data_IF_466764974968
#
_entry.id   IF_466764974968
#
_cell.length_a   1.000
_cell.length_b   1.000
_cell.length_c   1.000
_cell.angle_alpha   90.00
_cell.angle_beta   90.00
_cell.angle_gamma   90.00
#
_symmetry.space_group_name_H-M   'P 1'
#
loop_
_entity.id
_entity.type
_entity.pdbx_description
1 polymer ?
#
# COMPACT_ATOMS: atom_id res chain seq x y z
N UNK A 1 13.79 -2.15 -9.06
CA UNK A 1 12.86 -3.61 -9.13
C UNK A 1 14.14 -4.78 -9.92
N UNK A 2 13.63 -5.88 -9.39
CA UNK A 2 13.85 -7.04 -10.05
C UNK A 2 12.76 -7.87 -10.14
N UNK A 3 12.74 -8.71 -11.73
CA UNK A 3 12.29 -9.45 -12.18
C UNK A 3 12.61 -11.06 -12.49
N UNK A 4 12.53 -11.55 -12.00
CA UNK A 4 12.42 -13.63 -12.54
C UNK A 4 11.72 -14.17 -13.14
N UNK A 5 11.37 -14.68 -14.27
CA UNK A 5 10.04 -15.52 -14.45
C UNK A 5 8.76 -14.87 -13.56
N UNK A 6 7.87 -15.37 -13.18
CA UNK A 6 6.77 -14.99 -12.40
C UNK A 6 6.51 -14.28 -11.01
N UNK A 7 7.80 -13.92 -10.45
CA UNK A 7 8.39 -13.21 -9.34
C UNK A 7 9.12 -11.67 -9.87
N UNK A 8 8.32 -10.84 -9.15
CA UNK A 8 8.81 -9.21 -9.26
C UNK A 8 8.87 -8.78 -7.75
N UNK A 9 10.32 -8.49 -7.91
CA UNK A 9 11.08 -7.64 -6.13
C UNK A 9 10.93 -6.04 -6.50
N UNK A 10 10.14 -5.22 -5.84
CA UNK A 10 10.21 -3.64 -5.76
C UNK A 10 10.87 -3.44 -4.57
N UNK A 11 11.67 -2.38 -4.27
CA UNK A 11 12.40 -1.75 -3.20
C UNK A 11 12.40 -0.14 -3.29
N UNK A 12 12.30 0.04 -2.47
CA UNK A 12 12.72 1.67 -2.94
C UNK A 12 13.49 2.35 -1.27
N UNK A 13 13.60 3.59 -1.21
CA UNK A 13 14.04 4.41 0.38
C UNK A 13 13.63 6.08 -0.33
N UNK A 14 13.14 6.60 0.48
CA UNK A 14 12.38 8.08 0.07
C UNK A 14 12.68 8.66 1.22
N UNK A 15 13.43 10.08 0.96
CA UNK A 15 13.05 11.09 2.09
C UNK A 15 12.14 11.82 2.26
N UNK A 16 11.84 11.91 2.94
CA UNK A 16 10.08 12.71 3.28
C UNK A 16 10.26 13.67 3.80
N UNK A 17 9.20 14.61 4.14
CA UNK A 17 8.97 15.94 4.55
C UNK A 17 9.81 16.22 5.60
N UNK A 18 10.45 17.12 6.14
CA UNK A 18 11.16 16.97 7.60
C UNK A 18 9.82 17.17 8.97
N UNK A 19 9.79 16.98 9.78
CA UNK A 19 9.11 17.16 10.39
C UNK A 19 9.66 18.04 11.95
N UNK A 20 9.65 18.82 12.32
CA UNK A 20 10.30 19.98 13.16
C UNK A 20 12.21 19.90 13.17
N UNK A 21 12.48 19.88 12.16
CA UNK A 21 13.92 20.05 11.56
C UNK A 21 14.60 18.46 11.43
N UNK A 22 13.54 16.93 11.70
CA UNK A 22 14.07 15.91 11.69
C UNK A 22 13.89 15.14 10.12
N UNK A 23 14.64 14.71 10.08
CA UNK A 23 14.80 14.06 8.44
C UNK A 23 13.84 12.74 8.72
N UNK A 24 13.01 12.38 7.71
CA UNK A 24 11.64 11.40 7.80
C UNK A 24 12.48 10.53 6.37
N UNK A 25 12.17 8.86 6.82
CA UNK A 25 12.18 8.37 5.77
C UNK A 25 11.09 7.07 5.85
N UNK A 26 10.92 7.48 4.13
CA UNK A 26 9.92 5.98 4.18
C UNK A 26 10.86 5.18 3.67
N UNK A 27 10.73 3.54 3.85
CA UNK A 27 11.40 2.56 3.16
C UNK A 27 10.45 1.34 2.73
N UNK A 28 10.42 0.61 1.31
CA UNK A 28 8.82 0.17 1.25
C UNK A 28 10.01 -1.40 0.32
N UNK A 29 9.04 -2.66 0.81
CA UNK A 29 9.16 -3.49 -0.08
C UNK A 29 8.53 -4.24 -0.35
N UNK A 30 8.03 -4.83 -1.94
CA UNK A 30 6.36 -5.46 -2.21
C UNK A 30 7.40 -6.95 -2.85
N UNK A 31 6.68 -8.15 -2.20
CA UNK A 31 7.03 -9.33 -3.32
C UNK A 31 5.63 -9.23 -4.39
N UNK A 32 5.88 -9.46 -5.57
CA UNK A 32 5.29 -10.06 -6.21
C UNK A 32 5.06 -11.17 -7.15
N UNK A 33 4.08 -12.02 -6.94
CA UNK A 33 4.13 -13.33 -7.78
C UNK A 33 2.78 -13.45 -8.90
N UNK A 34 3.31 -14.11 -9.85
CA UNK A 34 2.28 -14.25 -11.13
C UNK A 34 2.06 -15.50 -11.48
N UNK A 35 0.69 -16.39 -11.15
CA UNK A 35 0.61 -17.45 -11.52
C UNK A 35 -0.56 -17.86 -12.30
N UNK A 36 -0.04 -18.89 -13.25
CA UNK A 36 -0.79 -19.31 -14.73
C UNK A 36 -1.46 -18.12 -15.53
N UNK A 37 -0.71 -17.28 -15.46
CA UNK A 37 -1.21 -15.40 -16.25
C UNK A 37 -2.50 -14.85 -16.19
N UNK A 38 -3.36 -15.70 -14.70
CA UNK A 38 -4.87 -15.21 -14.25
C UNK A 38 -4.60 -14.68 -12.62
N UNK A 39 -3.77 -15.06 -11.98
CA UNK A 39 -3.46 -14.44 -10.88
C UNK A 39 -2.51 -14.09 -10.41
N UNK A 40 -2.24 -12.70 -10.01
CA UNK A 40 -1.30 -11.96 -9.35
C UNK A 40 -1.98 -11.91 -7.79
N UNK A 41 -0.69 -12.35 -6.82
CA UNK A 41 -0.50 -12.00 -5.79
C UNK A 41 0.34 -11.59 -5.43
N UNK A 42 0.39 -10.38 -4.50
CA UNK A 42 1.60 -9.29 -3.88
C UNK A 42 1.36 -9.45 -2.24
N UNK A 43 2.54 -9.05 -1.70
CA UNK A 43 2.91 -8.75 -0.14
C UNK A 43 3.55 -7.44 -0.51
N UNK A 44 3.57 -6.27 0.56
CA UNK A 44 3.94 -5.50 0.67
C UNK A 44 4.10 -4.64 2.22
N UNK A 45 5.67 -4.18 2.53
CA UNK A 45 5.89 -3.70 3.62
C UNK A 45 6.65 -2.63 3.96
N UNK A 46 5.58 -1.51 4.10
CA UNK A 46 6.42 0.12 4.25
C UNK A 46 6.75 0.12 5.85
N UNK A 47 7.64 1.00 6.23
CA UNK A 47 8.06 1.66 7.48
C UNK A 47 8.43 3.34 6.91
N UNK A 48 8.05 4.17 7.45
CA UNK A 48 8.52 5.28 8.40
C UNK A 48 9.04 5.46 9.30
N UNK A 49 10.43 6.36 9.23
CA UNK A 49 11.28 6.25 10.38
C UNK A 49 11.53 7.79 10.33
N UNK A 50 12.60 7.89 11.15
CA UNK A 50 12.77 9.25 11.63
C UNK A 50 14.43 8.85 11.89
N UNK A 51 15.11 10.32 11.89
CA UNK A 51 17.07 9.79 12.46
C UNK A 51 17.12 9.67 14.19
N UNK A 52 16.52 10.39 14.60
CA UNK A 52 16.51 10.26 15.94
C UNK A 52 16.03 9.03 16.29
N UNK A 53 15.33 8.38 15.56
CA UNK A 53 14.93 6.55 16.35
C UNK A 53 15.79 5.81 15.20
N UNK A 54 16.77 6.44 14.32
CA UNK A 54 17.97 5.12 13.66
C UNK A 54 18.82 4.84 14.47
N UNK A 55 18.44 3.65 15.33
CA UNK A 55 19.85 2.90 15.43
C UNK A 55 20.59 2.56 14.41
N UNK A 56 22.40 2.39 14.46
CA UNK A 56 22.98 2.41 13.42
C UNK A 56 22.65 1.03 12.68
N UNK A 57 22.41 0.10 12.96
CA UNK A 57 21.85 -1.28 12.76
C UNK A 57 20.28 -1.23 12.07
N UNK A 58 19.32 -0.21 11.91
CA UNK A 58 18.75 0.12 11.31
C UNK A 58 18.84 0.85 9.50
N UNK A 59 20.28 1.63 10.19
CA UNK A 59 20.33 2.09 8.83
C UNK A 59 20.72 1.39 7.40
N UNK A 60 21.48 0.12 8.14
CA UNK A 60 21.55 -0.98 6.62
C UNK A 60 20.37 -1.34 6.47
N UNK A 61 19.20 -2.09 7.03
CA UNK A 61 18.03 -2.28 6.62
C UNK A 61 17.62 -0.92 5.50
N UNK A 62 17.69 0.24 5.73
CA UNK A 62 17.31 1.29 5.00
C UNK A 62 18.23 1.51 3.49
N UNK A 63 19.20 0.78 3.48
CA UNK A 63 20.46 1.11 2.49
C UNK A 63 19.98 -0.11 1.64
N UNK A 64 20.22 -1.34 2.61
CA UNK A 64 20.36 -2.76 2.07
C UNK A 64 18.99 -2.93 1.27
N UNK A 65 18.67 -3.15 -0.15
CA UNK A 65 17.45 -3.87 -0.68
C UNK A 65 17.03 -4.79 -0.27
N UNK A 66 18.00 -5.72 0.19
CA UNK A 66 17.47 -7.35 0.05
C UNK A 66 17.60 -7.34 1.81
N UNK A 67 17.41 -6.77 2.77
CA UNK A 67 16.94 -6.89 4.24
C UNK A 67 15.08 -6.66 4.35
N UNK A 68 14.88 -7.26 4.68
CA UNK A 68 13.37 -6.86 4.78
C UNK A 68 12.83 -5.99 5.92
N UNK A 69 12.65 -4.91 5.71
CA UNK A 69 12.01 -3.77 5.98
C UNK A 69 11.65 -3.88 7.76
N UNK A 70 10.99 -5.13 7.57
CA UNK A 70 10.54 -6.02 9.36
C UNK A 70 11.63 -5.88 10.05
N UNK A 71 12.58 -6.47 9.82
CA UNK A 71 13.96 -6.37 10.38
C UNK A 71 14.97 -5.79 10.98
N UNK A 72 14.61 -4.23 10.58
CA UNK A 72 15.04 -3.26 10.38
C UNK A 72 14.19 -2.60 11.63
N UNK A 73 13.29 -2.73 11.59
CA UNK A 73 11.92 -1.71 12.68
C UNK A 73 12.45 -2.10 13.66
N UNK A 74 12.16 -1.42 14.48
CA UNK A 74 12.76 -1.67 16.41
C UNK A 74 11.58 -2.31 16.78
N UNK A 75 11.37 -3.12 17.30
CA UNK A 75 10.91 -4.46 18.15
C UNK A 75 10.08 -3.47 19.34
N UNK A 76 10.71 -2.54 19.50
CA UNK A 76 10.09 -1.37 20.41
C UNK A 76 8.69 -0.91 20.37
N UNK A 77 8.48 -0.70 18.63
CA UNK A 77 7.20 0.05 18.58
C UNK A 77 7.21 1.86 18.50
N UNK A 78 8.29 2.04 19.31
CA UNK A 78 8.55 3.34 19.26
C UNK A 78 9.13 4.62 18.34
N UNK A 79 9.72 3.63 17.48
CA UNK A 79 10.89 4.11 16.74
C UNK A 79 10.52 4.17 15.28
N UNK A 80 9.66 3.53 14.81
CA UNK A 80 9.05 3.39 13.31
C UNK A 80 7.14 2.75 13.21
N UNK A 81 7.14 3.16 11.99
CA UNK A 81 5.42 3.05 12.24
C UNK A 81 5.42 2.16 11.07
N UNK A 82 5.02 0.88 11.02
CA UNK A 82 5.41 -0.66 10.34
C UNK A 82 3.60 -0.58 9.33
N UNK A 83 3.90 -0.50 8.30
CA UNK A 83 2.54 -0.98 7.26
C UNK A 83 2.57 -2.54 6.67
N UNK A 84 1.73 -3.34 7.02
CA UNK A 84 1.58 -4.89 5.96
C UNK A 84 0.49 -4.70 4.84
N UNK A 85 0.71 -5.15 3.82
CA UNK A 85 -0.11 -4.99 3.49
C UNK A 85 -0.09 -6.91 1.91
N UNK A 86 -1.10 -7.17 2.12
CA UNK A 86 -1.40 -8.27 0.56
C UNK A 86 -2.75 -7.68 -0.40
N UNK A 87 -2.20 -8.21 -1.03
CA UNK A 87 -3.42 -7.93 -2.28
C UNK A 87 -3.19 -8.92 -3.17
N UNK A 88 -4.59 -9.14 -4.01
CA UNK A 88 -4.87 -10.03 -5.30
C UNK A 88 -5.71 -9.55 -6.16
N UNK A 89 -5.13 -9.80 -7.85
CA UNK A 89 -5.83 -9.88 -8.63
C UNK A 89 -6.02 -11.27 -9.43
N UNK A 90 -6.95 -11.43 -9.83
CA UNK A 90 -7.64 -12.19 -11.09
C UNK A 90 -8.15 -11.78 -11.94
N UNK A 91 -7.09 -12.29 -13.24
CA UNK A 91 -7.82 -11.83 -14.87
C UNK A 91 -8.64 -13.33 -15.13
N UNK A 92 -10.02 -12.38 -15.47
CA UNK A 92 -10.83 -13.61 -16.03
C UNK A 92 -10.89 -12.92 -17.89
N UNK A 93 -11.67 -13.36 -18.71
CA UNK A 93 -12.24 -12.93 -19.87
C UNK A 93 -13.35 -11.86 -19.85
N UNK A 94 -12.82 -10.51 -19.94
CA UNK A 94 -12.84 -9.26 -19.96
C UNK A 94 -13.24 -8.76 -18.97
N UNK A 95 -12.85 -9.22 -18.16
CA UNK A 95 -13.12 -8.78 -16.13
C UNK A 95 -11.29 -9.26 -15.31
N UNK A 96 -11.67 -7.75 -14.98
CA UNK A 96 -10.12 -8.11 -13.99
C UNK A 96 -11.15 -7.74 -12.25
N UNK A 97 -10.96 -9.17 -11.66
CA UNK A 97 -11.46 -8.71 -9.65
C UNK A 97 -10.09 -8.37 -8.95
N UNK A 98 -10.03 -7.70 -7.95
CA UNK A 98 -8.86 -7.61 -7.65
C UNK A 98 -9.28 -7.01 -5.74
N UNK A 99 -8.70 -6.86 -5.04
CA UNK A 99 -8.76 -6.69 -3.49
C UNK A 99 -7.30 -6.26 -2.72
N UNK A 100 -7.46 -5.67 -1.56
CA UNK A 100 -6.01 -5.90 -0.91
C UNK A 100 -6.84 -5.09 0.35
N UNK A 101 -5.54 -5.76 1.27
CA UNK A 101 -5.74 -5.28 2.78
C UNK A 101 -4.80 -4.97 3.74
N UNK A 102 -4.94 -3.79 4.55
CA UNK A 102 -3.45 -4.01 4.79
C UNK A 102 -3.59 -3.49 5.82
N UNK A 103 -2.69 -3.50 6.98
CA UNK A 103 -2.74 -2.80 8.43
C UNK A 103 -1.57 -2.53 9.29
N UNK A 104 -2.61 -1.44 9.66
CA UNK A 104 -0.95 -0.17 10.23
C UNK A 104 -0.74 -0.43 12.07
N UNK A 105 0.81 -0.70 12.11
CA UNK A 105 1.28 -1.25 13.91
C UNK A 105 1.04 -2.82 13.51
N UNK A 106 1.89 -3.76 12.56
CA UNK A 106 1.92 -4.86 12.40
C UNK A 106 2.85 -5.40 13.92
N UNK A 107 2.62 -5.77 15.23
CA UNK A 107 3.21 -6.28 15.43
C UNK A 107 3.46 -7.93 15.25
N UNK A 108 4.99 -8.48 15.23
CA UNK A 108 4.91 -10.39 14.97
C UNK A 108 4.53 -10.85 16.08
N UNK A 109 4.50 -10.44 17.31
CA UNK A 109 4.35 -11.20 18.45
C UNK A 109 2.93 -10.90 19.05
N UNK A 110 1.93 -11.27 18.28
CA UNK A 110 0.90 -11.07 18.17
C UNK A 110 -0.30 -10.26 17.86
N UNK A 111 -1.68 -10.22 16.82
CA UNK A 111 -3.00 -9.51 16.91
C UNK A 111 -2.62 -8.17 17.74
N UNK A 112 -1.90 -7.46 18.01
CA UNK A 112 -1.80 -6.38 19.08
C UNK A 112 -2.63 -4.93 18.27
N UNK A 113 -2.17 -5.11 16.68
CA UNK A 113 -3.42 -4.34 15.87
C UNK A 113 -4.25 -4.73 15.85
N UNK A 114 -5.39 -4.24 16.75
CA UNK A 114 -6.85 -4.32 16.33
C UNK A 114 -7.15 -3.89 14.90
N UNK A 115 -8.62 -4.69 14.50
CA UNK A 115 -9.16 -4.24 13.16
C UNK A 115 -9.57 -2.98 13.45
N UNK A 116 -8.91 -1.73 14.14
CA UNK A 116 -8.88 -0.15 14.59
C UNK A 116 -8.43 0.14 13.15
N UNK A 117 -7.01 -0.40 12.79
CA UNK A 117 -5.66 0.18 12.56
C UNK A 117 -5.64 -0.51 11.05
N UNK A 118 -6.89 -1.18 9.99
CA UNK A 118 -6.48 -1.79 9.27
C UNK A 118 -7.61 -1.14 7.62
N UNK A 119 -7.23 -1.57 6.88
CA UNK A 119 -7.97 -1.29 5.46
C UNK A 119 -7.96 -2.04 4.09
N UNK A 120 -9.30 -2.11 3.69
CA UNK A 120 -9.61 -3.40 2.76
C UNK A 120 -10.13 -2.69 1.48
N UNK A 121 -9.29 -2.40 0.24
CA UNK A 121 -10.47 -2.33 -1.05
C UNK A 121 -10.71 -3.62 -1.92
N UNK A 122 -11.67 -3.76 -2.49
CA UNK A 122 -12.18 -4.87 -3.57
C UNK A 122 -12.64 -4.26 -4.32
N UNK A 123 -12.57 -4.87 -5.64
CA UNK A 123 -13.17 -3.84 -6.99
C UNK A 123 -13.27 -4.85 -8.45
N UNK A 124 -13.96 -4.14 -9.03
CA UNK A 124 -14.10 -5.11 -10.34
C UNK A 124 -13.79 -4.30 -11.70
N UNK A 125 -13.58 -4.35 -12.42
CA UNK A 125 -13.06 -3.81 -13.88
C UNK A 125 -13.37 -4.90 -15.11
N UNK A 126 -14.38 -4.50 -15.75
CA UNK A 126 -15.08 -5.08 -17.21
C UNK A 126 -14.86 -4.42 -17.97
N UNK A 127 -14.42 -5.09 -18.99
CA UNK A 127 -14.09 -4.01 -20.47
C UNK A 127 -14.58 -5.59 -21.55
N UNK A 128 -15.83 -5.88 -22.16
CA UNK A 128 -15.79 -6.29 -23.10
C UNK A 128 -15.86 -6.02 -24.71
N UNK A 129 -16.02 -6.76 -25.43
CA UNK A 129 -15.55 -6.24 -26.66
C UNK A 129 -16.63 -5.38 -27.24
N UNK A 130 -17.09 -4.69 -26.54
CA UNK A 130 -18.21 -3.51 -26.86
C UNK A 130 -17.62 -2.11 -26.34
N UNK A 131 -17.73 -1.34 -27.02
CA UNK A 131 -17.48 0.57 -26.62
C UNK A 131 -17.90 0.98 -25.16
N UNK A 132 -17.90 -0.08 -24.31
CA UNK A 132 -18.16 0.27 -22.69
C UNK A 132 -17.09 -0.65 -21.81
N UNK A 133 -17.13 0.03 -20.46
CA UNK A 133 -15.64 -0.27 -19.87
C UNK A 133 -16.71 0.12 -18.59
N UNK A 134 -16.31 -0.68 -17.67
CA UNK A 134 -17.57 -0.54 -16.49
C UNK A 134 -16.66 -0.96 -15.11
N UNK A 135 -16.19 0.14 -14.01
CA UNK A 135 -15.21 -0.25 -12.82
C UNK A 135 -16.36 -0.16 -11.65
N UNK A 136 -16.43 -0.92 -10.51
CA UNK A 136 -16.65 -0.82 -9.39
C UNK A 136 -15.76 -0.98 -8.53
N UNK A 137 -15.97 -0.35 -7.03
CA UNK A 137 -14.78 -0.55 -6.34
C UNK A 137 -15.37 -0.08 -4.81
N UNK A 138 -15.08 -0.80 -3.90
CA UNK A 138 -15.68 -0.57 -2.38
C UNK A 138 -14.13 -0.58 -1.87
N UNK A 139 -13.79 0.19 -0.84
CA UNK A 139 -13.13 1.02 -0.04
C UNK A 139 -13.35 1.11 1.55
N UNK A 140 -12.72 0.93 1.95
CA UNK A 140 -13.14 1.34 3.71
C UNK A 140 -11.49 1.46 4.56
N UNK A 141 -11.42 2.14 4.96
CA UNK A 141 -10.08 2.82 5.72
C UNK A 141 -10.42 2.98 7.37
N UNK A 142 -9.98 2.14 8.04
CA UNK A 142 -10.43 2.11 9.79
C UNK A 142 -9.57 3.57 10.60
N UNK A 143 -9.93 3.84 11.36
CA UNK A 143 -9.93 5.22 12.11
C UNK A 143 -8.47 5.30 11.93
N UNK A 144 -7.71 4.29 12.94
CA UNK A 144 -6.58 4.42 13.01
C UNK A 144 -5.49 4.02 12.41
N UNK A 145 -6.04 4.06 11.09
CA UNK A 145 -4.96 3.47 10.35
C UNK A 145 -4.39 4.99 9.82
N UNK A 146 -3.04 5.01 9.58
CA UNK A 146 -1.97 5.83 8.82
C UNK A 146 -1.41 6.83 9.94
N UNK A 147 -2.31 6.32 11.09
CA UNK A 147 -2.07 7.01 12.48
C UNK A 147 -1.20 6.23 13.17
N UNK A 148 -0.08 7.76 14.07
CA UNK A 148 1.17 6.79 15.28
C UNK A 148 0.76 7.88 16.01
N UNK A 149 1.58 7.18 17.69
CA UNK A 149 1.34 7.71 18.77
C UNK A 149 2.25 8.98 18.54
N UNK A 150 3.62 8.63 18.03
CA UNK A 150 4.84 9.64 17.69
C UNK A 150 3.99 10.55 16.25
N UNK A 151 3.60 11.70 16.19
CA UNK A 151 3.54 12.42 15.13
C UNK A 151 4.98 12.46 13.84
N UNK A 152 5.88 12.34 14.05
CA UNK A 152 6.35 12.75 13.08
C UNK A 152 6.61 11.05 12.75
N UNK A 153 6.16 10.17 13.02
CA UNK A 153 6.19 8.59 12.39
C UNK A 153 4.63 8.19 11.21
N UNK A 154 4.02 9.62 11.56
CA UNK A 154 2.69 8.96 10.81
C UNK A 154 3.05 8.86 9.18
N UNK A 155 2.25 7.79 8.81
CA UNK A 155 1.95 7.86 6.95
C UNK A 155 1.90 9.18 6.16
N UNK A 156 2.66 10.43 6.70
CA UNK A 156 2.19 11.47 5.94
C UNK A 156 3.21 12.23 4.79
N UNK A 157 3.42 12.93 3.81
CA UNK A 157 4.25 13.93 3.36
C UNK A 157 3.50 15.10 2.93
N UNK A 158 4.21 16.22 3.27
CA UNK A 158 3.73 17.65 3.15
C UNK A 158 2.13 17.71 3.57
N UNK A 159 1.74 17.02 4.84
CA UNK A 159 0.51 16.70 5.41
C UNK A 159 -0.65 16.05 4.46
N UNK A 160 0.15 15.58 3.57
CA UNK A 160 -0.83 14.66 2.82
C UNK A 160 -0.43 13.29 3.20
N UNK A 161 -1.59 12.38 3.23
CA UNK A 161 -1.80 10.75 3.49
C UNK A 161 -1.06 9.85 2.39
N UNK A 162 0.24 9.87 2.67
CA UNK A 162 1.14 8.13 1.71
C UNK A 162 0.35 7.28 1.59
N UNK A 163 -1.09 7.35 2.01
CA UNK A 163 -2.14 5.92 1.86
C UNK A 163 -3.16 5.86 0.88
N UNK A 164 -4.40 5.49 1.13
CA UNK A 164 -5.42 5.64 0.59
C UNK A 164 -6.22 7.10 0.14
N UNK A 165 -6.46 7.97 -0.85
CA UNK A 165 -6.49 9.24 -1.15
C UNK A 165 -7.69 9.77 -0.12
N UNK A 166 -8.53 8.55 0.19
CA UNK A 166 -10.04 8.46 1.11
C UNK A 166 -9.49 8.57 3.11
N UNK A 167 -8.22 8.98 3.20
CA UNK A 167 -7.83 8.66 4.71
C UNK A 167 -8.31 7.83 5.47
N UNK A 168 -8.14 8.39 6.86
CA UNK A 168 -8.56 7.35 7.65
C UNK A 168 -10.62 7.59 8.52
N UNK A 169 -10.87 6.69 8.35
CA UNK A 169 -12.33 6.47 9.27
C UNK A 169 -13.29 6.96 8.17
N UNK A 170 -13.22 6.28 6.98
CA UNK A 170 -13.90 6.03 5.96
C UNK A 170 -14.23 5.35 5.16
N UNK A 171 -15.15 5.47 4.58
CA UNK A 171 -15.39 4.41 3.52
C UNK A 171 -16.46 5.28 1.97
N UNK A 172 -15.90 4.16 0.97
CA UNK A 172 -16.44 4.76 -0.31
C UNK A 172 -16.72 3.76 -1.06
N UNK A 173 -17.55 3.89 -1.82
CA UNK A 173 -18.12 3.46 -3.08
C UNK A 173 -17.85 3.87 -4.08
N UNK A 174 -17.05 3.29 -5.36
CA UNK A 174 -16.62 3.78 -6.19
C UNK A 174 -17.10 3.35 -7.59
N UNK A 175 -18.44 4.01 -8.39
CA UNK A 175 -18.66 3.41 -9.95
C UNK A 175 -18.29 4.38 -10.99
N UNK A 176 -17.73 3.59 -12.12
CA UNK A 176 -17.88 4.48 -13.26
C UNK A 176 -18.16 3.89 -14.80
N UNK A 177 -18.50 4.35 -15.19
CA UNK A 177 -18.91 3.19 -16.92
C UNK A 177 -18.79 4.74 -18.08
N UNK A 178 -18.06 4.07 -18.49
CA UNK A 178 -17.02 5.09 -20.06
C UNK A 178 -17.88 4.19 -21.21
N UNK A 179 -17.86 4.79 -21.88
CA UNK A 179 -18.51 4.36 -23.18
C UNK A 179 -17.91 5.56 -24.71
N UNK A 180 -17.15 4.61 -25.31
CA UNK A 180 -16.52 5.44 -26.57
C UNK A 180 -17.52 4.74 -27.76
N UNK A 181 -18.72 5.25 -28.25
CA UNK A 181 -19.14 4.71 -29.14
C UNK A 181 -18.65 5.03 -30.71
N UNK A 182 -17.21 5.69 -30.52
CA UNK A 182 -16.76 5.74 -32.24
C UNK A 182 -15.48 6.38 -31.55
N UNK A 183 -14.62 5.54 -31.60
CA UNK A 183 -12.89 5.75 -30.85
C UNK A 183 -12.67 7.74 -30.71
N UNK A 184 -13.58 8.49 -31.16
CA UNK A 184 -13.11 9.65 -30.73
C UNK A 184 -13.94 10.35 -29.88
N UNK A 185 -14.78 10.02 -29.03
CA UNK A 185 -15.31 10.43 -27.95
C UNK A 185 -15.58 9.40 -27.39
N UNK A 186 -14.95 10.00 -25.60
CA UNK A 186 -15.33 9.23 -24.49
C UNK A 186 -16.17 10.42 -23.64
N UNK A 187 -17.25 9.28 -23.64
CA UNK A 187 -18.38 9.89 -22.29
C UNK A 187 -17.94 8.97 -20.88
N UNK A 188 -17.64 9.44 -19.63
CA UNK A 188 -17.53 9.44 -18.69
C UNK A 188 -18.87 9.81 -17.48
N UNK A 189 -19.56 8.67 -16.96
CA UNK A 189 -20.50 8.85 -16.27
C UNK A 189 -20.36 8.03 -14.64
#
# INVERSE_FOLDING_TARGET
CASYRNFKFLTFTSLLSRWSLKPRFLAAQRLEVSLWNRLTLGGAMMAVSSWDSLHPDQFGGLINPLIPVYLTTSSSGQHDNLLVGWDAVVYLPQTKVYGQFFMDNWEFNGWKAGPKAAGIQAGAYWAPNLPVEARFEYTRVNAFTYYHRVHWLMYENYLTTLGHPLGPDADQLFATVNVTPNGRLKVTL
#
